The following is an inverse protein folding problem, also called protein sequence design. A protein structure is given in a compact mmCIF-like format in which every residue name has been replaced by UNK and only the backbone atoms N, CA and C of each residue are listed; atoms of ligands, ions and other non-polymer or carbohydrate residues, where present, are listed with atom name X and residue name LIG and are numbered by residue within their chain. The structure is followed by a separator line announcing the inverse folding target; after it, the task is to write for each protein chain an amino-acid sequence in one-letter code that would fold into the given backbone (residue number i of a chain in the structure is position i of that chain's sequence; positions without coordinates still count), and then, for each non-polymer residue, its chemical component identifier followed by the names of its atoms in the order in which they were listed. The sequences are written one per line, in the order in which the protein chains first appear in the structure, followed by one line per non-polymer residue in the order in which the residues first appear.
data_IF_621682745150
#
_entry.id   IF_621682745150
#
_cell.length_a   1.000
_cell.length_b   1.000
_cell.length_c   1.000
_cell.angle_alpha   90.00
_cell.angle_beta   90.00
_cell.angle_gamma   90.00
#
_symmetry.space_group_name_H-M   'P 1'
#
loop_
_entity.id
_entity.type
_entity.pdbx_description
1 polymer ?
#
# COMPACT_ATOMS: atom_id res chain seq x y z
N UNK A 1 5.28 -28.09 1.65
CA UNK A 1 5.38 -28.70 2.12
C UNK A 1 4.74 -29.71 0.45
N UNK A 2 3.66 -29.41 0.14
CA UNK A 2 3.74 -30.14 -1.07
C UNK A 2 4.69 -30.53 -2.04
N UNK A 3 5.37 -29.22 -2.27
CA UNK A 3 6.51 -29.50 -2.96
C UNK A 3 7.80 -30.75 -2.70
N UNK A 4 7.88 -30.56 -1.28
CA UNK A 4 8.53 -31.31 -0.21
C UNK A 4 7.97 -33.04 -0.65
N UNK A 5 6.64 -33.65 -0.78
CA UNK A 5 6.30 -35.00 -1.10
C UNK A 5 6.04 -35.14 -2.27
N UNK A 6 6.33 -34.31 -3.40
CA UNK A 6 6.12 -34.62 -4.95
C UNK A 6 7.28 -35.71 -5.28
N UNK A 7 7.19 -36.04 -6.36
CA UNK A 7 8.44 -37.12 -6.54
C UNK A 7 8.68 -36.26 -7.97
N UNK A 8 10.54 -36.62 -8.08
CA UNK A 8 10.99 -35.87 -8.65
C UNK A 8 10.37 -35.67 -10.31
N UNK A 9 9.54 -37.11 -10.93
CA UNK A 9 8.55 -36.83 -12.18
C UNK A 9 7.56 -35.98 -11.84
N UNK A 10 7.06 -35.90 -11.24
CA UNK A 10 6.19 -35.13 -10.77
C UNK A 10 6.20 -33.39 -10.94
N UNK A 11 7.85 -33.08 -10.67
CA UNK A 11 8.32 -31.62 -10.66
C UNK A 11 8.92 -31.60 -11.70
N UNK A 12 9.46 -32.19 -12.51
CA UNK A 12 10.28 -31.93 -13.80
C UNK A 12 8.83 -31.87 -14.73
N UNK A 13 7.71 -31.60 -14.52
CA UNK A 13 6.40 -31.68 -15.63
C UNK A 13 5.97 -30.39 -15.17
N UNK A 14 6.65 -29.84 -14.14
CA UNK A 14 5.87 -28.27 -13.70
C UNK A 14 6.62 -27.29 -14.61
N UNK A 15 6.05 -25.97 -15.16
CA UNK A 15 7.05 -25.26 -16.02
C UNK A 15 7.14 -23.98 -14.40
N UNK A 16 6.29 -23.83 -13.90
CA UNK A 16 6.12 -22.75 -12.83
C UNK A 16 5.87 -23.38 -11.42
N UNK A 17 6.29 -22.77 -10.86
CA UNK A 17 6.52 -23.08 -9.54
C UNK A 17 6.33 -21.41 -8.42
N UNK A 18 5.26 -21.35 -8.29
CA UNK A 18 4.26 -19.84 -7.18
C UNK A 18 4.62 -20.32 -5.41
N UNK A 19 5.50 -19.46 -4.98
CA UNK A 19 6.10 -19.65 -3.62
C UNK A 19 5.91 -18.51 -2.45
N UNK A 20 5.26 -18.73 -1.78
CA UNK A 20 5.26 -17.55 -0.59
C UNK A 20 6.65 -17.28 -0.14
N UNK A 21 7.60 -16.33 -0.44
CA UNK A 21 8.29 -15.93 0.26
C UNK A 21 8.64 -16.41 1.67
N UNK A 22 7.45 -16.02 2.42
CA UNK A 22 8.09 -16.42 4.09
C UNK A 22 7.99 -17.76 4.16
N UNK A 23 7.41 -18.71 3.28
CA UNK A 23 7.44 -20.27 3.11
C UNK A 23 8.85 -20.91 3.28
N UNK A 24 9.55 -19.72 2.14
CA UNK A 24 11.10 -20.15 1.71
C UNK A 24 12.05 -19.89 2.89
N UNK A 25 11.31 -19.14 3.33
CA UNK A 25 12.20 -18.27 4.82
C UNK A 25 12.26 -19.10 5.87
N UNK A 26 10.67 -20.02 6.90
CA UNK A 26 10.41 -20.87 7.11
C UNK A 26 11.39 -22.14 7.15
N UNK A 27 11.78 -22.52 6.33
CA UNK A 27 12.02 -23.67 5.41
C UNK A 27 13.24 -23.51 5.44
N UNK A 28 14.01 -22.27 4.92
CA UNK A 28 14.97 -22.01 5.27
C UNK A 28 15.72 -22.06 7.08
N UNK A 29 14.79 -21.26 7.58
CA UNK A 29 15.04 -21.40 9.29
C UNK A 29 15.03 -22.69 10.10
N UNK A 30 14.00 -23.30 9.78
CA UNK A 30 13.69 -24.47 10.08
C UNK A 30 14.53 -25.81 10.27
N UNK A 31 14.66 -26.02 8.97
CA UNK A 31 15.38 -27.10 8.09
C UNK A 31 17.07 -26.62 7.52
N UNK A 32 17.88 -25.57 7.47
CA UNK A 32 19.20 -24.42 6.81
C UNK A 32 19.12 -25.04 5.37
N UNK A 33 19.83 -23.95 5.11
CA UNK A 33 19.99 -23.50 3.86
C UNK A 33 20.43 -24.61 2.93
N UNK A 34 20.80 -25.69 3.34
CA UNK A 34 21.09 -26.81 2.42
C UNK A 34 20.47 -27.50 2.22
N UNK A 35 19.09 -27.69 2.81
CA UNK A 35 17.45 -28.21 2.40
C UNK A 35 17.36 -27.57 1.93
N UNK A 36 17.15 -26.56 1.52
CA UNK A 36 16.38 -25.46 0.79
C UNK A 36 16.98 -25.23 -0.67
N UNK A 37 18.18 -25.59 -0.42
CA UNK A 37 18.72 -25.56 -2.32
C UNK A 37 18.86 -26.85 -2.73
N UNK A 38 18.80 -27.85 -1.86
CA UNK A 38 18.31 -29.47 -2.56
C UNK A 38 17.12 -29.90 -2.87
N UNK A 39 16.08 -29.07 -1.96
CA UNK A 39 14.86 -28.78 -2.87
C UNK A 39 14.52 -28.01 -4.33
N UNK A 40 15.28 -27.26 -4.06
CA UNK A 40 15.36 -26.10 -5.69
C UNK A 40 15.75 -26.93 -6.65
N UNK A 41 17.07 -27.37 -6.58
CA UNK A 41 17.88 -28.24 -7.20
C UNK A 41 17.04 -29.73 -7.74
N UNK A 42 16.56 -30.50 -6.50
CA UNK A 42 15.81 -31.51 -6.79
C UNK A 42 14.55 -31.26 -7.74
N UNK A 43 13.59 -29.69 -7.48
CA UNK A 43 12.57 -28.90 -8.14
C UNK A 43 12.78 -28.61 -10.04
N UNK A 44 14.35 -28.71 -10.11
CA UNK A 44 14.96 -28.22 -11.17
C UNK A 44 14.92 -26.99 -11.47
N UNK A 45 15.40 -26.21 -10.39
CA UNK A 45 15.06 -24.75 -10.59
C UNK A 45 15.63 -23.52 -11.34
N UNK A 46 15.91 -23.54 -12.30
CA UNK A 46 16.52 -22.33 -13.02
C UNK A 46 16.69 -20.78 -13.15
N UNK A 47 15.43 -20.73 -13.16
CA UNK A 47 15.31 -19.22 -12.80
C UNK A 47 14.32 -18.87 -11.40
N UNK A 48 14.86 -18.23 -10.56
CA UNK A 48 13.85 -17.33 -9.75
C UNK A 48 13.36 -15.52 -10.18
N UNK A 49 12.45 -15.63 -9.87
CA UNK A 49 11.62 -14.41 -10.31
C UNK A 49 10.91 -13.57 -8.57
N UNK A 50 11.51 -12.96 -7.90
CA UNK A 50 11.25 -11.88 -6.52
C UNK A 50 10.02 -11.09 -6.99
N UNK A 51 9.28 -10.77 -6.72
CA UNK A 51 8.20 -9.86 -7.13
C UNK A 51 8.51 -9.11 -5.34
N UNK A 52 7.87 -7.96 -5.90
CA UNK A 52 8.30 -7.33 -4.34
C UNK A 52 9.58 -6.92 -3.34
N UNK A 53 10.57 -7.12 -4.75
CA UNK A 53 11.93 -6.94 -3.94
C UNK A 53 12.22 -5.80 -2.82
N UNK A 54 12.12 -4.96 -3.04
CA UNK A 54 12.12 -4.28 -1.84
C UNK A 54 11.23 -3.98 -0.59
N UNK A 55 10.39 -5.27 -0.31
CA UNK A 55 9.97 -5.59 0.70
C UNK A 55 10.82 -6.57 1.12
N UNK A 56 11.10 -6.68 2.45
CA UNK A 56 12.09 -7.62 3.21
C UNK A 56 13.60 -7.78 2.53
N UNK A 57 13.81 -7.17 2.34
CA UNK A 57 15.04 -7.01 0.82
C UNK A 57 15.89 -8.22 1.89
N UNK A 58 16.48 -7.28 2.66
CA UNK A 58 17.56 -8.14 3.83
C UNK A 58 17.12 -9.62 3.91
N UNK A 59 16.26 -10.50 4.01
CA UNK A 59 15.33 -11.62 3.63
C UNK A 59 15.88 -11.92 2.20
N UNK A 60 15.03 -11.28 1.68
CA UNK A 60 15.35 -11.83 0.36
C UNK A 60 16.62 -11.79 -0.36
N UNK A 61 17.50 -11.37 0.28
CA UNK A 61 19.29 -11.50 -0.06
C UNK A 61 19.80 -12.58 0.21
N UNK A 62 19.60 -12.38 1.67
CA UNK A 62 19.64 -14.01 2.32
C UNK A 62 19.09 -15.29 1.88
N UNK A 63 17.91 -15.18 1.44
CA UNK A 63 17.13 -16.17 0.12
C UNK A 63 18.21 -16.57 -0.61
N UNK A 64 18.35 -15.67 -1.64
CA UNK A 64 19.42 -15.36 -2.82
C UNK A 64 20.34 -16.03 -2.63
N UNK A 65 20.97 -15.72 -1.34
CA UNK A 65 22.54 -15.95 -1.37
C UNK A 65 22.68 -17.93 -0.94
N UNK A 66 21.42 -18.12 -0.40
CA UNK A 66 20.79 -19.57 -0.08
C UNK A 66 20.64 -20.53 -1.15
N UNK A 67 20.32 -20.02 -2.36
CA UNK A 67 19.84 -20.96 -3.64
C UNK A 67 20.68 -20.55 -4.48
N UNK A 68 21.50 -21.81 -5.09
CA UNK A 68 22.38 -22.38 -6.32
C UNK A 68 20.79 -22.28 -7.56
N UNK A 69 20.59 -20.91 -8.00
CA UNK A 69 20.03 -20.95 -9.28
C UNK A 69 20.88 -20.07 -10.33
N UNK A 70 20.35 -20.63 -11.70
CA UNK A 70 20.86 -19.91 -12.44
C UNK A 70 20.76 -18.37 -12.80
N UNK A 71 19.67 -18.00 -12.60
CA UNK A 71 19.37 -16.65 -12.40
C UNK A 71 17.95 -16.16 -11.73
N UNK A 72 18.66 -14.99 -11.17
CA UNK A 72 17.41 -14.21 -10.25
C UNK A 72 16.92 -13.02 -10.72
N UNK A 73 15.54 -12.43 -11.04
CA UNK A 73 15.59 -11.21 -11.47
C UNK A 73 14.52 -11.27 -10.09
N UNK A 74 14.80 -9.68 -10.24
CA UNK A 74 14.10 -8.73 -9.17
C UNK A 74 12.95 -7.64 -9.69
N UNK A 75 11.67 -8.04 -9.04
CA UNK A 75 10.85 -7.28 -10.01
C UNK A 75 10.41 -5.73 -8.37
N UNK A 76 10.41 -4.82 -8.97
CA UNK A 76 9.47 -4.26 -8.01
C UNK A 76 9.31 -2.29 -8.65
N UNK A 77 8.29 -1.80 -7.98
CA UNK A 77 7.46 -0.66 -8.45
C UNK A 77 8.13 0.40 -8.14
N UNK A 78 8.79 0.49 -6.90
CA UNK A 78 9.84 1.51 -6.36
C UNK A 78 11.47 1.02 -6.03
N UNK A 79 12.13 1.50 -6.11
CA UNK A 79 13.53 1.47 -6.37
C UNK A 79 14.28 2.22 -5.61
N UNK A 80 13.56 2.02 -4.19
CA UNK A 80 14.08 3.16 -3.07
C UNK A 80 13.49 2.38 -1.56
N UNK A 81 14.30 2.55 -0.27
CA UNK A 81 14.27 2.10 0.24
C UNK A 81 13.58 3.06 1.67
N UNK A 82 12.84 3.36 2.52
CA UNK A 82 12.63 3.98 3.75
C UNK A 82 13.75 4.27 4.39
N UNK A 83 14.07 3.82 4.94
CA UNK A 83 16.21 3.26 5.58
C UNK A 83 16.91 3.61 4.30
N UNK A 84 17.59 4.93 5.04
CA UNK A 84 18.66 5.46 4.35
C UNK A 84 20.01 4.49 4.11
N UNK A 85 20.52 3.44 5.16
CA UNK A 85 21.28 2.85 5.07
C UNK A 85 21.38 1.13 4.36
N UNK A 86 19.82 1.06 4.54
CA UNK A 86 19.23 -0.46 3.56
C UNK A 86 19.04 0.32 2.44
N UNK A 87 18.89 1.12 1.93
CA UNK A 87 18.43 1.79 0.19
C UNK A 87 19.95 2.01 -0.28
N UNK A 88 21.11 2.00 0.24
CA UNK A 88 22.06 2.81 -0.28
C UNK A 88 23.23 0.89 -0.56
N UNK A 89 22.62 -0.36 0.28
CA UNK A 89 22.34 -1.29 0.07
C UNK A 89 21.86 -1.80 -0.47
N UNK A 90 20.41 -1.32 -1.09
CA UNK A 90 19.57 -2.38 -1.97
C UNK A 90 20.12 -1.85 -3.35
N UNK A 91 20.36 -0.42 -3.93
CA UNK A 91 20.90 0.17 -4.98
C UNK A 91 22.21 -0.31 -5.54
N UNK A 92 23.06 -0.66 -4.23
CA UNK A 92 24.22 -1.24 -4.66
C UNK A 92 24.43 -2.47 -5.04
N UNK A 93 23.39 -3.29 -4.64
CA UNK A 93 23.27 -5.25 -4.95
C UNK A 93 22.44 -4.88 -6.29
N UNK A 94 22.29 -4.73 -6.76
CA UNK A 94 22.42 -4.73 -8.43
C UNK A 94 22.98 -4.16 -9.53
N UNK A 95 23.43 -4.94 -9.94
CA UNK A 95 24.80 -4.77 -11.16
C UNK A 95 23.81 -3.93 -12.83
N UNK A 96 22.32 -4.30 -12.84
CA UNK A 96 21.63 -3.98 -14.24
C UNK A 96 20.41 -3.61 -13.51
N UNK A 97 19.81 -2.12 -13.39
CA UNK A 97 18.70 -2.10 -13.33
C UNK A 97 17.63 -1.45 -14.59
N UNK A 98 17.00 -1.91 -15.12
CA UNK A 98 15.93 -1.87 -16.10
C UNK A 98 14.43 -0.59 -15.27
N UNK A 99 14.57 0.42 -15.84
CA UNK A 99 13.62 1.16 -15.67
C UNK A 99 12.17 1.32 -16.59
N UNK A 100 11.20 0.54 -16.66
CA UNK A 100 10.23 0.36 -17.66
C UNK A 100 9.78 2.05 -18.04
N UNK A 101 9.45 2.86 -17.02
CA UNK A 101 9.60 4.23 -17.23
C UNK A 101 10.15 4.93 -18.94
N UNK A 102 11.28 4.21 -18.75
CA UNK A 102 11.90 4.59 -20.21
C UNK A 102 12.05 3.72 -21.36
N UNK A 103 10.77 2.62 -21.11
CA UNK A 103 10.88 1.95 -22.18
C UNK A 103 9.38 2.48 -22.69
N UNK A 104 8.41 2.83 -22.15
CA UNK A 104 7.18 3.96 -22.29
C UNK A 104 6.96 5.03 -21.92
N UNK A 105 7.87 6.27 -22.39
CA UNK A 105 7.89 7.56 -22.54
C UNK A 105 6.41 8.38 -22.31
N UNK A 106 5.52 7.26 -23.41
CA UNK A 106 4.05 8.08 -23.76
C UNK A 106 3.22 7.95 -22.85
N UNK A 107 3.56 6.83 -22.03
CA UNK A 107 2.14 6.85 -20.81
C UNK A 107 1.82 7.43 -20.59
N UNK A 108 0.86 7.58 -20.90
CA UNK A 108 -0.69 8.87 -19.77
C UNK A 108 -0.34 9.30 -18.49
N UNK A 109 -0.24 10.16 -18.02
CA UNK A 109 -0.31 10.34 -16.67
C UNK A 109 -1.99 10.32 -15.94
N UNK A 110 -2.22 9.16 -15.51
CA UNK A 110 -4.01 9.62 -15.38
C UNK A 110 -4.42 9.56 -13.83
N UNK A 111 -3.21 9.64 -12.77
CA UNK A 111 -3.11 9.88 -11.25
C UNK A 111 -3.13 11.37 -10.87
N UNK A 112 -4.09 11.62 -10.61
CA UNK A 112 -3.91 13.12 -9.81
C UNK A 112 -3.68 12.91 -8.63
N UNK A 113 -2.82 13.92 -7.75
CA UNK A 113 -2.68 13.43 -6.39
C UNK A 113 -2.94 14.98 -5.98
N UNK A 114 -4.07 14.69 -4.86
CA UNK A 114 -4.55 15.92 -3.96
C UNK A 114 -4.37 15.91 -2.36
N UNK A 115 -3.55 16.86 -1.90
CA UNK A 115 -3.72 16.74 -0.19
C UNK A 115 -4.47 17.93 -0.16
N UNK A 116 -4.80 17.68 1.22
CA UNK A 116 -6.05 18.21 1.53
C UNK A 116 -4.85 18.94 3.31
N UNK A 117 -4.87 19.33 3.12
CA UNK A 117 -3.91 20.48 4.58
C UNK A 117 -5.26 20.85 5.20
N UNK A 118 -5.24 20.11 6.77
CA UNK A 118 -6.26 20.53 7.56
C UNK A 118 -5.50 20.88 9.11
N UNK A 119 -5.73 21.55 10.00
CA UNK A 119 -5.19 22.39 11.64
C UNK A 119 -6.12 21.02 12.31
N UNK A 120 -5.15 20.44 13.20
CA UNK A 120 -6.10 19.79 14.56
C UNK A 120 -5.21 20.57 15.52
N UNK A 121 -6.21 20.64 16.67
CA UNK A 121 -5.59 21.38 18.05
C UNK A 121 -5.51 20.68 19.12
N UNK A 122 -4.26 19.39 19.15
CA UNK A 122 -4.76 18.70 20.19
C UNK A 122 -3.73 19.24 22.04
N UNK A 123 -4.74 19.21 22.77
CA UNK A 123 -3.99 19.57 24.07
C UNK A 123 -2.72 18.87 24.32
N UNK A 124 -2.29 19.37 25.77
CA UNK A 124 -0.97 18.59 26.01
C UNK A 124 -1.27 16.68 26.41
N UNK A 125 -2.03 16.50 26.88
CA UNK A 125 -2.37 15.32 27.20
C UNK A 125 -2.98 14.39 25.90
N UNK A 126 -4.09 15.23 24.78
CA UNK A 126 -3.79 14.24 23.70
C UNK A 126 -2.54 14.31 22.70
N UNK A 127 -1.46 15.07 23.05
CA UNK A 127 -0.25 14.83 22.54
C UNK A 127 0.64 14.12 23.42
N UNK A 128 -0.03 14.06 24.38
CA UNK A 128 0.86 12.17 25.33
C UNK A 128 0.27 11.44 24.87
N UNK A 129 -0.59 11.19 24.71
CA UNK A 129 -1.98 9.92 24.26
C UNK A 129 -1.31 9.40 22.47
N UNK A 130 -1.42 10.84 21.97
CA UNK A 130 -0.82 10.56 20.07
C UNK A 130 0.84 9.93 20.43
N UNK A 131 1.30 10.65 20.67
CA UNK A 131 3.17 10.72 21.23
C UNK A 131 3.25 9.68 22.33
N UNK A 132 3.28 8.50 22.62
CA UNK A 132 3.63 8.07 23.47
C UNK A 132 5.44 7.39 23.81
N UNK A 133 5.78 7.31 24.25
CA UNK A 133 7.50 7.57 24.32
C UNK A 133 8.18 6.48 23.65
N UNK A 134 7.17 5.66 22.67
CA UNK A 134 7.74 4.59 22.14
C UNK A 134 7.46 5.66 20.81
N UNK A 135 6.86 6.98 20.16
CA UNK A 135 7.34 7.44 19.11
C UNK A 135 5.59 7.85 18.72
N UNK A 136 5.53 8.45 17.70
CA UNK A 136 3.74 8.28 17.46
C UNK A 136 3.24 6.68 16.72
N UNK A 137 1.62 6.86 17.63
CA UNK A 137 1.14 6.10 17.24
C UNK A 137 -0.21 6.40 16.47
N UNK A 138 0.02 5.50 15.46
CA UNK A 138 -1.38 5.92 14.71
C UNK A 138 -2.63 5.71 14.74
N UNK A 139 -3.00 4.50 15.73
CA UNK A 139 -3.99 4.06 16.48
C UNK A 139 -4.67 5.29 17.45
N UNK A 140 -4.07 5.35 18.37
CA UNK A 140 -4.02 6.91 19.02
C UNK A 140 -4.49 8.02 18.54
N UNK A 141 -3.74 8.18 17.03
CA UNK A 141 -3.51 9.38 16.47
C UNK A 141 -5.71 9.24 15.98
N UNK A 142 -5.79 8.29 15.39
CA UNK A 142 -7.16 7.99 14.35
C UNK A 142 -8.21 8.25 15.18
N UNK A 143 -8.16 7.56 16.58
CA UNK A 143 -9.25 7.93 17.50
C UNK A 143 -9.16 9.10 18.28
N UNK A 144 -8.14 9.74 18.39
CA UNK A 144 -8.14 10.86 18.75
C UNK A 144 -9.21 11.95 17.50
N UNK A 145 -8.42 11.73 16.65
CA UNK A 145 -9.35 12.58 14.79
C UNK A 145 -10.64 12.29 15.35
N UNK A 146 -11.50 10.78 15.39
CA UNK A 146 -12.33 10.58 15.58
C UNK A 146 -13.44 11.36 16.54
N UNK A 147 -12.57 11.18 17.76
CA UNK A 147 -13.45 11.95 19.13
C UNK A 147 -13.83 13.30 18.75
N UNK A 148 -12.52 13.92 17.72
CA UNK A 148 -12.54 15.45 18.09
C UNK A 148 -12.89 15.90 16.66
N UNK A 149 -13.48 15.24 15.55
CA UNK A 149 -14.90 15.16 14.27
C UNK A 149 -13.51 16.26 13.29
N UNK A 150 -12.07 16.28 13.41
CA UNK A 150 -11.61 17.28 12.53
C UNK A 150 -11.06 16.90 11.45
N UNK A 151 -10.41 15.43 11.06
CA UNK A 151 -10.75 14.96 10.06
C UNK A 151 -12.24 14.38 9.84
N UNK A 152 -12.57 14.18 10.24
CA UNK A 152 -14.60 13.67 9.22
C UNK A 152 -15.15 14.91 8.63
N UNK A 153 -14.93 16.32 9.53
CA UNK A 153 -15.08 17.27 8.73
C UNK A 153 -14.44 17.38 7.60
N UNK A 154 -12.98 16.77 7.04
CA UNK A 154 -12.50 17.57 6.12
C UNK A 154 -13.02 16.14 5.11
N UNK A 155 -13.47 15.11 5.35
CA UNK A 155 -13.61 14.00 4.52
C UNK A 155 -14.91 14.50 4.27
N UNK A 156 -15.99 14.74 4.66
CA UNK A 156 -17.00 15.31 4.73
C UNK A 156 -16.96 16.40 3.29
N UNK A 157 -17.14 17.73 3.84
CA UNK A 157 -16.59 18.55 2.86
C UNK A 157 -15.70 18.18 1.51
N UNK A 158 -14.80 17.40 1.82
CA UNK A 158 -14.46 16.84 0.43
C UNK A 158 -15.10 16.24 -0.52
N UNK A 159 -15.75 14.85 0.32
CA UNK A 159 -16.33 14.56 -0.50
C UNK A 159 -18.09 15.06 -1.08
N UNK A 160 -18.78 16.36 -0.58
CA UNK A 160 -19.69 17.33 -0.85
C UNK A 160 -18.95 18.23 -1.90
N UNK A 161 -17.85 18.72 -2.16
CA UNK A 161 -16.87 19.16 -3.13
C UNK A 161 -17.28 18.19 -4.25
N UNK A 162 -16.84 17.11 -4.23
CA UNK A 162 -16.08 16.16 -5.49
C UNK A 162 -17.47 15.80 -6.19
N UNK A 163 -18.46 15.04 -5.24
CA UNK A 163 -19.73 14.32 -5.59
C UNK A 163 -20.75 15.06 -5.94
N UNK A 164 -21.29 16.66 -5.36
CA UNK A 164 -22.04 16.80 -5.16
C UNK A 164 -22.13 18.37 -5.84
N UNK A 165 -21.11 18.73 -6.01
CA UNK A 165 -21.22 20.27 -6.14
C UNK A 165 -19.85 20.31 -7.50
N UNK A 166 -19.21 19.47 -7.98
CA UNK A 166 -18.34 19.13 -9.09
C UNK A 166 -18.72 17.87 -9.86
N UNK A 167 -19.29 17.27 -9.34
CA UNK A 167 -19.76 15.77 -10.08
C UNK A 167 -18.19 15.44 -10.58
N UNK A 168 -17.09 15.54 -10.05
CA UNK A 168 -15.99 14.73 -10.54
C UNK A 168 -15.56 13.49 -10.45
N UNK A 169 -16.35 12.48 -9.64
CA UNK A 169 -16.41 11.21 -9.30
C UNK A 169 -17.74 10.90 -9.93
N UNK A 170 -17.31 9.64 -10.88
CA UNK A 170 -18.64 8.85 -11.07
C UNK A 170 -18.34 7.38 -10.78
N UNK A 171 -17.23 7.11 -10.72
CA UNK A 171 -16.89 5.57 -10.18
C UNK A 171 -16.59 5.27 -8.70
N UNK A 172 -16.63 4.39 -8.21
CA UNK A 172 -15.83 3.83 -6.96
C UNK A 172 -15.10 4.53 -6.21
N UNK A 173 -15.19 4.81 -5.02
CA UNK A 173 -14.34 5.12 -3.83
C UNK A 173 -13.90 4.57 -3.02
N UNK A 174 -12.65 4.53 -2.73
CA UNK A 174 -11.59 3.53 -1.84
C UNK A 174 -11.62 4.21 -0.72
N UNK A 175 -11.76 4.23 0.56
CA UNK A 175 -11.44 4.89 1.45
C UNK A 175 -10.32 4.11 2.52
N UNK A 176 -9.44 4.42 2.98
CA UNK A 176 -8.39 3.44 3.51
C UNK A 176 -8.24 4.05 4.77
N UNK A 177 -7.66 3.00 6.36
CA UNK A 177 -7.23 3.42 7.22
C UNK A 177 -7.38 2.11 8.33
N UNK A 178 -5.88 2.56 8.69
CA UNK A 178 -5.10 1.74 9.79
C UNK A 178 -6.22 0.88 10.74
N UNK A 179 -7.34 0.88 11.36
CA UNK A 179 -7.92 0.97 12.33
C UNK A 179 -9.26 0.22 11.51
N UNK A 180 -9.80 -1.16 12.53
CA UNK A 180 -10.94 -1.34 12.02
C UNK A 180 -12.20 -0.58 12.81
N UNK A 181 -11.98 0.00 13.88
CA UNK A 181 -12.86 1.11 14.16
C UNK A 181 -12.92 2.19 13.82
N UNK A 182 -11.76 2.96 13.08
CA UNK A 182 -11.89 3.67 12.09
C UNK A 182 -12.40 3.84 11.17
N UNK A 183 -12.71 2.29 10.04
CA UNK A 183 -13.08 2.27 8.96
C UNK A 183 -14.92 1.85 9.02
N UNK A 184 -15.06 1.25 10.35
CA UNK A 184 -16.34 0.97 10.95
C UNK A 184 -17.15 2.67 10.82
N UNK A 185 -16.33 3.37 11.57
CA UNK A 185 -16.89 4.36 12.09
C UNK A 185 -17.21 5.15 10.40
N UNK A 186 -16.26 4.99 9.51
CA UNK A 186 -16.41 6.27 8.37
C UNK A 186 -17.32 5.54 7.18
N UNK A 187 -17.70 3.93 7.73
CA UNK A 187 -18.92 3.34 7.00
C UNK A 187 -19.83 4.00 7.29
N UNK A 188 -20.50 3.50 9.01
CA UNK A 188 -21.63 4.37 9.15
C UNK A 188 -21.99 5.66 8.87
N UNK A 189 -20.66 6.86 8.76
CA UNK A 189 -20.74 8.24 8.81
C UNK A 189 -21.46 8.70 7.09
N UNK A 190 -20.96 7.48 6.57
CA UNK A 190 -21.09 7.77 5.02
C UNK A 190 -22.59 7.17 4.55
N UNK A 191 -22.89 6.15 5.45
CA UNK A 191 -24.07 5.42 5.05
C UNK A 191 -25.22 6.30 5.63
N UNK A 192 -24.67 7.61 6.32
CA UNK A 192 -25.86 8.39 7.08
C UNK A 192 -25.93 9.72 5.57
N UNK A 193 -24.64 9.93 5.49
CA UNK A 193 -24.56 10.90 4.41
C UNK A 193 -24.86 10.67 2.99
N UNK A 194 -24.89 9.49 2.79
CA UNK A 194 -25.15 8.89 0.92
C UNK A 194 -25.78 7.28 1.18
N UNK A 195 -27.06 7.32 1.05
CA UNK A 195 -28.65 6.60 1.68
C UNK A 195 -28.48 5.72 0.72
N UNK A 196 -28.12 6.13 -0.51
CA UNK A 196 -28.50 5.89 -1.88
C UNK A 196 -27.41 5.45 -2.32
N UNK A 197 -26.01 4.95 -1.82
CA UNK A 197 -24.98 4.41 -2.14
C UNK A 197 -24.56 2.54 -1.43
N UNK A 198 -24.27 2.00 -2.31
CA UNK A 198 -23.88 0.64 -1.58
C UNK A 198 -22.53 0.84 -0.71
N UNK A 199 -22.55 0.79 0.54
CA UNK A 199 -20.99 0.95 1.17
C UNK A 199 -21.28 -0.04 1.91
N UNK A 200 -19.44 -0.67 1.86
CA UNK A 200 -19.00 -1.88 2.46
C UNK A 200 -17.68 -1.51 2.84
N UNK A 201 -17.42 -2.23 4.80
CA UNK A 201 -16.08 -2.27 5.35
C UNK A 201 -15.46 -3.34 5.12
N UNK A 202 -14.09 -3.33 4.63
CA UNK A 202 -13.94 -4.52 4.29
C UNK A 202 -11.88 -5.08 5.16
N UNK A 203 -12.12 -5.29 6.25
CA UNK A 203 -11.07 -6.05 6.97
C UNK A 203 -10.81 -7.40 7.28
N UNK A 204 -9.77 -7.88 8.19
CA UNK A 204 -9.66 -9.22 8.31
C UNK A 204 -10.88 -9.47 9.50
N UNK A 205 -11.13 -10.92 8.88
CA UNK A 205 -12.47 -11.34 9.27
C UNK A 205 -14.08 -10.95 8.87
N UNK A 206 -14.31 -9.65 8.49
CA UNK A 206 -15.05 -9.91 7.67
C UNK A 206 -14.92 -9.45 6.12
N UNK A 207 -14.96 -10.39 4.89
CA UNK A 207 -14.64 -10.62 4.02
C UNK A 207 -15.79 -10.65 2.64
N UNK A 208 -16.15 -10.10 1.99
CA UNK A 208 -17.05 -10.25 1.04
C UNK A 208 -16.34 -10.49 -0.49
N UNK A 209 -16.59 -11.24 -1.57
CA UNK A 209 -15.59 -11.46 -2.62
C UNK A 209 -15.92 -10.81 -3.68
N UNK A 210 -17.44 -10.23 -3.36
CA UNK A 210 -18.15 -9.12 -4.28
C UNK A 210 -17.82 -7.71 -3.57
N UNK A 211 -16.82 -7.20 -2.70
CA UNK A 211 -16.81 -6.41 -1.81
C UNK A 211 -16.34 -4.67 -3.08
N UNK A 212 -15.08 -5.39 -4.33
CA UNK A 212 -15.53 -4.61 -5.84
C UNK A 212 -16.74 -4.29 -6.20
N UNK A 213 -18.16 -4.94 -5.55
CA UNK A 213 -19.35 -4.25 -6.68
C UNK A 213 -19.85 -3.26 -5.86
N UNK A 214 -19.66 -3.10 -4.74
CA UNK A 214 -19.83 -1.28 -3.83
C UNK A 214 -19.45 -0.10 -4.49
N UNK A 215 -20.10 0.33 -3.66
CA UNK A 215 -19.98 2.19 -4.83
C UNK A 215 -18.97 2.95 -3.50
N UNK A 216 -18.70 2.90 -2.58
CA UNK A 216 -17.79 3.32 -1.71
C UNK A 216 -17.25 1.77 -0.73
N UNK A 217 -16.30 1.60 -0.64
CA UNK A 217 -15.40 0.59 0.42
C UNK A 217 -14.50 1.04 1.59
N UNK A 218 -14.75 1.03 2.51
CA UNK A 218 -13.35 1.71 3.61
C UNK A 218 -13.21 0.28 4.29
N UNK A 219 -11.56 0.38 3.86
CA UNK A 219 -10.73 -1.03 3.69
C UNK A 219 -9.31 -0.45 5.03
N UNK A 220 -8.67 -1.67 5.39
CA UNK A 220 -7.40 -1.48 6.20
C UNK A 220 -6.26 -1.60 4.74
N UNK A 221 -5.17 -0.84 5.26
CA UNK A 221 -3.90 -1.54 4.19
C UNK A 221 -3.95 -2.52 4.05
N UNK A 222 -3.65 -3.58 4.97
CA UNK A 222 -3.19 -5.50 4.88
C UNK A 222 -4.38 -5.33 3.86
N UNK A 223 -5.59 -5.32 4.21
CA UNK A 223 -6.84 -5.83 3.31
C UNK A 223 -6.54 -5.98 2.10
N UNK A 224 -5.60 -4.74 1.38
CA UNK A 224 -5.70 -4.22 0.49
C UNK A 224 -4.55 -4.82 -0.55
N UNK A 225 -3.39 -5.41 0.54
CA UNK A 225 -2.67 -6.53 0.01
C UNK A 225 -1.98 -6.02 -1.00
N UNK A 226 -1.10 -7.09 -2.01
CA UNK A 226 -0.28 -7.20 -3.32
C UNK A 226 -1.23 -7.74 -4.16
N UNK A 227 -1.60 -7.47 -5.43
CA UNK A 227 -2.26 -7.72 -6.35
C UNK A 227 -3.78 -7.70 -6.34
N UNK A 228 -4.67 -6.64 -5.50
CA UNK A 228 -6.15 -6.44 -5.35
C UNK A 228 -6.31 -5.64 -6.04
N UNK A 229 -7.22 -5.48 -7.06
CA UNK A 229 -7.73 -4.64 -8.18
C UNK A 229 -8.59 -4.40 -8.10
N UNK A 230 -9.29 -3.02 -7.95
CA UNK A 230 -10.60 -2.15 -7.78
C UNK A 230 -10.90 -1.94 -9.65
N UNK A 231 -11.51 -2.68 -10.39
CA UNK A 231 -12.33 -2.08 -11.31
C UNK A 231 -13.03 -1.27 -11.54
N UNK A 232 -13.43 0.29 -11.74
CA UNK A 232 -14.22 1.57 -11.90
C UNK A 232 -13.62 2.34 -10.70
N UNK A 233 -12.80 1.92 -9.68
CA UNK A 233 -11.62 2.95 -8.83
C UNK A 233 -11.29 3.96 -9.67
N UNK A 234 -11.80 5.23 -9.39
CA UNK A 234 -12.13 6.37 -9.70
C UNK A 234 -11.37 7.13 -8.31
N UNK A 235 -11.46 7.33 -7.38
CA UNK A 235 -11.08 7.92 -5.84
C UNK A 235 -10.80 6.96 -4.98
N UNK A 236 -9.19 7.24 -4.63
CA UNK A 236 -8.82 6.98 -3.61
C UNK A 236 -8.16 7.90 -2.53
N UNK A 237 -8.86 7.32 -1.17
CA UNK A 237 -8.77 8.73 0.18
C UNK A 237 -7.58 7.55 0.93
N UNK A 238 -6.71 8.47 1.40
CA UNK A 238 -5.80 7.84 2.33
C UNK A 238 -6.29 8.61 3.82
N UNK A 239 -6.53 8.09 4.50
CA UNK A 239 -7.15 9.02 5.82
C UNK A 239 -6.31 8.92 7.22
N UNK A 240 -4.50 7.77 6.68
CA UNK A 240 -3.96 8.00 7.45
C UNK A 240 -2.73 8.76 7.30
N UNK A 241 -2.16 9.06 8.30
CA UNK A 241 -0.63 9.97 8.11
C UNK A 241 0.30 8.87 8.07
N UNK A 242 0.90 8.67 7.21
CA UNK A 242 1.95 7.99 6.82
C UNK A 242 3.15 8.05 6.79
N UNK A 243 3.98 7.61 7.47
CA UNK A 243 5.29 8.42 7.64
C UNK A 243 6.00 7.72 5.89
N UNK A 244 5.78 6.61 5.35
CA UNK A 244 5.71 6.02 3.95
C UNK A 244 5.94 6.68 2.91
N UNK A 245 6.68 7.15 2.30
CA UNK A 245 6.02 7.78 0.62
C UNK A 245 5.73 6.35 -0.08
N UNK A 246 6.46 5.29 -0.10
CA UNK A 246 6.44 4.11 -0.03
C UNK A 246 5.06 3.53 0.03
N UNK A 247 4.05 3.63 0.89
CA UNK A 247 2.53 2.96 1.19
C UNK A 247 2.21 3.70 0.54
N UNK A 248 2.04 5.30 0.53
CA UNK A 248 1.27 6.28 -0.34
C UNK A 248 1.24 6.27 -2.13
N UNK A 249 2.64 5.32 -2.51
CA UNK A 249 2.89 5.10 -4.20
C UNK A 249 2.32 4.00 -4.38
N UNK A 250 2.27 2.89 -3.38
CA UNK A 250 1.54 1.82 -3.42
C UNK A 250 0.30 1.51 -3.69
N UNK A 251 -0.29 2.46 -2.55
CA UNK A 251 -2.10 2.81 -2.43
C UNK A 251 -2.26 3.29 -3.89
N UNK A 252 -1.71 4.66 -4.56
CA UNK A 252 -1.40 5.43 -5.38
C UNK A 252 -1.91 4.55 -6.64
N UNK A 253 -0.78 3.27 -6.70
CA UNK A 253 -0.42 2.08 -7.70
C UNK A 253 -1.78 1.43 -7.94
N UNK A 254 -2.88 1.72 -7.04
CA UNK A 254 -4.51 0.68 -7.13
C UNK A 254 -5.18 1.57 -8.27
N UNK A 255 -4.51 2.77 -8.15
CA UNK A 255 -5.16 3.77 -9.63
C UNK A 255 -5.10 3.11 -10.77
N UNK A 256 -5.83 2.56 -11.67
CA UNK A 256 -6.11 2.04 -13.04
C UNK A 256 -6.93 3.28 -13.84
N UNK A 257 -5.83 3.31 -15.13
CA UNK A 257 -6.49 4.34 -15.77
C UNK A 257 -8.44 3.88 -16.16
N UNK A 258 -9.11 5.16 -15.20
CA UNK A 258 -10.93 4.36 -15.09
C UNK A 258 -11.19 4.72 -16.42
N UNK A 259 -10.99 5.93 -17.52
CA UNK A 259 -12.00 5.84 -18.92
C UNK A 259 -10.49 6.64 -19.66
N UNK A 260 -10.92 6.04 -20.94
CA UNK A 260 -9.90 7.83 -21.91
C UNK A 260 -10.68 8.59 -21.30
N UNK A 261 -9.76 9.90 -21.21
CA UNK A 261 -9.98 10.81 -21.32
C UNK A 261 -10.51 11.69 -19.83
N UNK A 262 -10.97 10.56 -18.45
CA UNK A 262 -11.00 10.72 -17.28
C UNK A 262 -9.90 10.43 -16.35
N UNK A 263 -9.79 11.31 -15.22
CA UNK A 263 -8.67 11.35 -14.14
C UNK A 263 -8.88 10.15 -12.86
N UNK A 264 -8.22 9.78 -12.75
CA UNK A 264 -8.18 8.97 -11.17
C UNK A 264 -7.73 9.43 -10.17
N UNK A 265 -8.11 9.96 -8.33
CA UNK A 265 -7.84 10.65 -7.89
C UNK A 265 -7.19 9.82 -6.87
N UNK A 266 -5.71 10.33 -6.14
CA UNK A 266 -5.38 9.66 -4.93
C UNK A 266 -5.17 11.16 -4.10
N UNK A 267 -6.17 10.86 -2.73
CA UNK A 267 -6.37 12.04 -1.94
C UNK A 267 -5.55 11.42 -0.64
N UNK A 268 -5.03 12.21 0.32
CA UNK A 268 -4.05 12.32 1.91
C UNK A 268 -4.35 13.86 1.96
N UNK A 269 -4.74 13.70 3.51
CA UNK A 269 -5.12 14.25 4.53
C UNK A 269 -3.77 14.41 5.33
N UNK A 270 -3.25 15.58 5.60
CA UNK A 270 -1.87 16.34 6.02
C UNK A 270 -2.29 17.29 7.20
N UNK A 271 -1.63 17.20 8.32
CA UNK A 271 -1.85 18.09 9.27
C UNK A 271 -0.97 19.06 9.18
N UNK A 272 -1.13 20.03 8.70
CA UNK A 272 -0.52 21.58 8.67
C UNK A 272 0.21 22.08 9.94
N UNK A 273 1.65 21.51 9.46
CA UNK A 273 2.43 22.31 10.92
C UNK A 273 1.96 23.35 11.89
N UNK A 274 2.15 22.84 12.83
CA UNK A 274 3.25 24.06 13.94
C UNK A 274 4.32 23.22 14.01
N UNK A 275 5.09 23.71 14.05
CA UNK A 275 6.69 23.95 14.12
C UNK A 275 7.01 23.29 14.97
N UNK A 276 6.48 22.52 16.49
CA UNK A 276 7.13 21.99 17.21
C UNK A 276 6.66 20.21 17.13
N UNK A 277 5.36 19.86 16.45
CA UNK A 277 4.83 18.81 16.31
C UNK A 277 5.63 17.89 15.18
N UNK A 278 6.11 18.01 14.45
CA UNK A 278 6.49 17.80 12.66
C UNK A 278 8.19 17.43 12.62
N UNK A 279 8.69 17.48 13.83
CA UNK A 279 10.27 16.51 13.79
C UNK A 279 10.10 15.15 13.01
N UNK A 280 8.59 14.52 13.43
CA UNK A 280 8.19 12.78 13.41
C UNK A 280 6.83 12.42 12.04
N UNK A 281 6.91 13.61 11.58
CA UNK A 281 5.75 13.40 10.43
C UNK A 281 6.04 13.42 8.89
N UNK A 282 5.04 12.58 8.28
CA UNK A 282 5.95 12.32 7.11
C UNK A 282 6.00 13.44 6.14
N UNK A 283 7.29 13.38 5.33
CA UNK A 283 7.67 13.89 4.60
C UNK A 283 6.62 14.39 2.98
N UNK A 284 6.28 15.65 2.82
CA UNK A 284 5.62 15.89 1.78
C UNK A 284 5.81 14.86 0.42
N UNK A 285 5.41 14.15 0.06
CA UNK A 285 6.01 13.72 -1.53
C UNK A 285 6.04 14.47 -2.46
N UNK A 286 7.50 14.57 -2.53
CA UNK A 286 7.82 15.32 -3.95
C UNK A 286 7.74 14.10 -5.29
N UNK A 287 6.88 13.85 -5.52
CA UNK A 287 6.29 12.74 -6.55
C UNK A 287 6.25 13.53 -7.41
N UNK A 288 7.75 13.46 -8.79
CA UNK A 288 7.79 14.15 -10.24
C UNK A 288 7.47 13.22 -11.10
N UNK A 289 6.55 13.02 -11.06
CA UNK A 289 5.46 11.96 -11.98
C UNK A 289 3.64 12.29 -11.98
N UNK A 290 3.32 12.76 -10.96
CA UNK A 290 2.28 12.89 -10.82
C UNK A 290 1.82 14.40 -10.69
N UNK A 291 0.75 14.59 -11.21
CA UNK A 291 0.31 16.27 -11.18
C UNK A 291 -0.01 16.38 -9.42
N UNK A 292 0.07 17.12 -9.10
CA UNK A 292 -0.18 17.55 -7.75
C UNK A 292 -0.83 19.08 -7.50
N UNK A 293 -1.95 18.77 -7.04
CA UNK A 293 -2.80 20.04 -6.81
C UNK A 293 -3.09 20.00 -5.04
N UNK A 294 -3.09 21.29 -4.87
CA UNK A 294 -2.92 21.52 -3.07
C UNK A 294 -4.24 22.16 -2.99
N UNK A 295 -5.15 21.66 -2.48
CA UNK A 295 -6.26 22.22 -2.12
C UNK A 295 -5.97 22.80 -0.90
N UNK A 296 -6.52 24.34 -0.45
CA UNK A 296 -6.34 25.24 0.48
C UNK A 296 -7.56 24.56 1.42
#
# INVERSE_FOLDING_TARGET
EKLLKMKKRELTNKFIFLVIHRTLQRTMQDRGMKYLNDVLCHACIGIKIIDEAHKEFRNTLMLDYATDVWKTFYLTATFALSDGRANAVFQKSFNRVIKLSKVNPNKRKHVNVIFILYQTRPTPDDLEFILPRRGFNVHNYMTYEIEKGSLERQLVNFLQLVLEKNQMIEGKILIVSSTIASITYFKELLENLYPNKDIYDYYEGHKDDNFRDYDIVCATPQMLGTGITFPGLQLLINMEPTKSDMNSLQLAGRLTEYAPDKYTYYVEFVVKKKQKMLSTAPSVISVSEIDTTIIR
#
